data_IF_911672903647
#
_entry.id   IF_911672903647
#
_cell.length_a   1.000
_cell.length_b   1.000
_cell.length_c   1.000
_cell.angle_alpha   90.00
_cell.angle_beta   90.00
_cell.angle_gamma   90.00
#
_symmetry.space_group_name_H-M   'P 1'
#
loop_
_entity.id
_entity.type
_entity.pdbx_description
1 polymer ?
#
# COMPACT_ATOMS: atom_id res chain seq x y z
N UNK A 1 -1.26 -4.88 -15.81
CA UNK A 1 -2.08 -6.76 -15.19
C UNK A 1 -3.17 -5.86 -13.71
N UNK A 2 -4.42 -6.49 -14.37
CA UNK A 2 -5.31 -6.23 -13.38
C UNK A 2 -5.37 -7.38 -12.13
N UNK A 3 -4.88 -6.97 -11.05
CA UNK A 3 -4.70 -8.17 -9.59
C UNK A 3 -6.08 -7.18 -9.16
N UNK A 4 -6.87 -8.78 -8.33
CA UNK A 4 -8.37 -8.36 -7.78
C UNK A 4 -8.44 -9.33 -6.29
N UNK A 5 -8.13 -9.09 -5.01
CA UNK A 5 -8.31 -10.37 -4.41
C UNK A 5 -9.97 -9.73 -3.45
N UNK A 6 -10.44 -10.60 -2.50
CA UNK A 6 -11.42 -10.17 -1.46
C UNK A 6 -11.08 -10.46 0.07
N UNK A 7 -10.89 -8.90 0.27
CA UNK A 7 -10.26 -8.63 1.28
C UNK A 7 -11.42 -8.73 2.66
N UNK A 8 -10.85 -10.04 3.55
CA UNK A 8 -12.20 -9.97 4.53
C UNK A 8 -12.16 -9.39 5.79
N UNK A 9 -11.03 -8.66 6.11
CA UNK A 9 -10.25 -7.83 7.09
C UNK A 9 -9.82 -6.45 6.30
N UNK A 10 -9.88 -5.55 7.58
CA UNK A 10 -9.02 -4.11 7.08
C UNK A 10 -8.97 -3.67 8.59
N UNK A 11 -7.50 -3.58 8.80
CA UNK A 11 -6.74 -2.59 9.81
C UNK A 11 -6.46 -1.44 9.69
N UNK A 12 -6.66 -0.60 9.99
CA UNK A 12 -5.90 1.00 10.49
C UNK A 12 -5.26 0.63 12.06
N UNK A 13 -3.95 0.94 11.99
CA UNK A 13 -3.55 0.92 12.93
C UNK A 13 -2.01 2.57 12.48
N UNK A 14 -2.47 3.21 13.94
CA UNK A 14 -1.58 4.35 14.42
C UNK A 14 -0.11 3.81 14.85
N UNK A 15 0.42 3.90 14.02
CA UNK A 15 2.33 3.46 14.73
C UNK A 15 2.89 5.23 15.48
N UNK A 16 4.00 4.44 15.56
CA UNK A 16 4.22 5.61 16.51
C UNK A 16 5.10 6.89 15.53
N UNK A 17 5.47 6.22 14.52
CA UNK A 17 5.95 7.37 13.34
C UNK A 17 5.02 7.47 12.09
N UNK A 18 4.14 6.46 11.70
CA UNK A 18 2.90 5.90 10.33
C UNK A 18 2.31 5.94 10.62
N UNK A 19 1.11 6.43 9.78
CA UNK A 19 -0.45 5.63 9.59
C UNK A 19 -0.05 4.48 8.93
N UNK A 20 -0.32 3.02 9.28
CA UNK A 20 -0.80 2.13 8.76
C UNK A 20 -2.15 1.51 8.15
N UNK A 21 -2.11 1.01 6.96
CA UNK A 21 -4.05 0.23 6.53
C UNK A 21 -3.48 -0.78 5.40
N UNK A 22 -4.30 -1.86 6.13
CA UNK A 22 -4.11 -3.26 5.91
C UNK A 22 -5.34 -3.61 5.42
N UNK A 23 -5.63 -4.24 4.41
CA UNK A 23 -6.23 -5.32 3.78
C UNK A 23 -5.86 -6.57 3.74
N UNK A 24 -6.49 -7.42 3.70
CA UNK A 24 -6.33 -9.13 4.31
C UNK A 24 -7.26 -9.93 3.74
N UNK A 25 -7.33 -10.97 2.80
CA UNK A 25 -8.28 -12.11 2.76
C UNK A 25 -8.88 -12.88 3.94
N UNK A 26 -7.47 -13.20 4.93
CA UNK A 26 -7.66 -13.21 6.21
C UNK A 26 -6.81 -12.78 7.18
N UNK A 27 -7.80 -12.85 8.69
CA UNK A 27 -6.76 -11.89 9.69
C UNK A 27 -5.88 -13.02 10.08
N UNK A 28 -5.39 -14.29 9.79
CA UNK A 28 -4.27 -14.93 10.00
C UNK A 28 -4.14 -15.75 9.14
N UNK A 29 -2.94 -16.62 9.02
CA UNK A 29 -2.65 -17.09 7.74
C UNK A 29 -2.92 -16.39 6.66
N UNK A 30 -2.69 -15.56 6.59
CA UNK A 30 -2.45 -14.19 5.26
C UNK A 30 -2.04 -14.71 3.87
N UNK A 31 -2.93 -15.11 2.71
CA UNK A 31 -2.06 -15.53 1.49
C UNK A 31 -2.09 -14.40 0.63
N UNK A 32 -3.33 -13.46 0.56
CA UNK A 32 -3.55 -11.84 -0.24
C UNK A 32 -3.55 -10.68 0.52
N UNK A 33 -2.47 -9.91 1.02
CA UNK A 33 -3.02 -8.72 1.16
C UNK A 33 -2.42 -7.42 0.73
N UNK A 34 -2.68 -6.50 0.96
CA UNK A 34 -2.38 -4.72 0.40
C UNK A 34 -1.85 -4.16 1.90
N UNK A 35 -0.93 -3.40 1.95
CA UNK A 35 -0.33 -2.62 2.92
C UNK A 35 -0.50 -1.29 2.24
N UNK A 36 -0.59 -0.48 3.28
CA UNK A 36 -0.26 1.57 2.97
C UNK A 36 0.39 1.68 4.09
N UNK A 37 1.46 2.22 4.10
CA UNK A 37 2.20 2.89 4.96
C UNK A 37 2.34 4.53 4.85
N UNK A 38 2.07 5.45 5.54
CA UNK A 38 2.24 6.85 5.28
C UNK A 38 2.86 7.37 6.74
N UNK A 39 4.23 8.07 7.05
CA UNK A 39 4.77 8.53 7.44
C UNK A 39 4.31 9.88 7.99
N UNK A 40 4.60 10.26 9.28
CA UNK A 40 3.69 11.32 9.76
C UNK A 40 4.66 13.09 9.43
N UNK A 41 6.01 12.90 9.35
CA UNK A 41 6.48 13.49 9.07
C UNK A 41 7.59 13.03 8.27
N UNK A 42 8.26 13.42 7.15
CA UNK A 42 9.22 12.89 5.96
C UNK A 42 10.17 13.78 6.11
N UNK A 43 11.78 13.29 6.38
CA UNK A 43 13.09 13.91 6.80
C UNK A 43 14.23 14.40 5.13
N UNK A 44 14.85 15.04 5.35
CA UNK A 44 15.76 15.40 4.13
C UNK A 44 15.89 14.25 3.02
N UNK A 45 16.18 12.91 3.97
CA UNK A 45 16.27 11.52 3.60
C UNK A 45 15.34 11.14 2.45
N UNK A 46 13.89 11.38 3.12
CA UNK A 46 13.11 10.82 2.42
C UNK A 46 12.56 11.54 1.53
N UNK A 47 12.81 12.98 1.11
CA UNK A 47 12.31 13.98 0.22
C UNK A 47 13.71 13.43 -1.21
N UNK A 48 14.87 13.61 -0.79
CA UNK A 48 15.71 13.07 -1.56
C UNK A 48 15.85 11.50 -2.52
N UNK A 49 14.96 10.99 -1.82
CA UNK A 49 15.03 9.68 -2.48
C UNK A 49 13.51 9.18 -2.62
N UNK A 50 12.54 10.40 -3.30
CA UNK A 50 11.30 10.16 -2.95
C UNK A 50 10.67 9.31 -2.06
N UNK A 51 10.64 9.43 -1.10
CA UNK A 51 10.20 8.34 -0.08
C UNK A 51 9.32 9.14 0.76
N UNK A 52 9.23 10.16 0.60
CA UNK A 52 8.31 11.42 1.43
C UNK A 52 6.39 11.41 0.67
N UNK A 53 5.89 9.90 0.24
CA UNK A 53 5.15 9.63 -0.01
C UNK A 53 4.52 8.43 0.78
N UNK A 54 3.11 7.60 -0.27
CA UNK A 54 3.22 6.76 0.29
C UNK A 54 3.30 5.27 0.03
N UNK A 55 4.25 4.30 0.81
CA UNK A 55 4.49 3.12 0.24
C UNK A 55 3.73 2.31 0.54
N UNK A 56 3.51 1.39 -0.61
CA UNK A 56 2.52 0.37 -0.55
C UNK A 56 3.63 -1.00 -0.82
N UNK A 57 2.88 -2.19 -0.19
CA UNK A 57 3.41 -3.29 -0.36
C UNK A 57 2.17 -4.39 -0.45
N UNK A 58 2.38 -5.27 -1.26
CA UNK A 58 1.80 -6.55 -1.61
C UNK A 58 1.68 -8.09 -1.44
N UNK A 59 1.20 -8.83 -0.49
CA UNK A 59 2.04 -10.29 -0.27
C UNK A 59 3.86 -10.08 -0.37
N UNK A 60 4.24 -8.90 0.64
CA UNK A 60 5.20 -8.92 1.17
C UNK A 60 5.90 -8.14 0.35
N UNK A 61 7.28 -7.58 0.83
CA UNK A 61 8.55 -6.41 0.23
C UNK A 61 8.84 -6.68 -1.10
N UNK A 62 8.42 -8.14 -1.83
CA UNK A 62 8.78 -8.39 -3.23
C UNK A 62 8.06 -7.70 -4.42
N UNK A 63 6.95 -7.22 -3.42
CA UNK A 63 5.89 -6.50 -4.54
C UNK A 63 5.41 -5.34 -4.14
N UNK A 64 6.73 -4.72 -3.75
CA UNK A 64 6.72 -3.03 -2.88
C UNK A 64 7.25 -1.95 -3.53
N UNK A 65 6.72 -0.51 -3.11
CA UNK A 65 7.20 0.55 -3.99
C UNK A 65 7.04 1.62 -2.84
N UNK A 66 7.73 2.73 -2.98
CA UNK A 66 7.72 4.07 -2.65
C UNK A 66 7.05 4.61 -3.33
N UNK A 67 6.06 5.37 -3.35
CA UNK A 67 5.17 6.19 -4.26
C UNK A 67 4.80 4.99 -5.95
N UNK A 68 3.84 5.19 -6.85
CA UNK A 68 4.09 4.86 -8.27
C UNK A 68 1.98 4.55 -7.87
N UNK A 69 1.53 5.37 -6.99
CA UNK A 69 0.48 5.11 -6.74
C UNK A 69 -0.53 6.61 -7.24
N UNK A 70 -0.73 6.47 -8.91
CA UNK A 70 -1.77 8.09 -9.43
C UNK A 70 -2.92 7.50 -9.25
N UNK A 71 -3.72 6.78 -8.65
CA UNK A 71 -4.98 6.91 -7.79
C UNK A 71 -5.38 6.13 -6.76
N UNK A 72 -5.89 6.43 -6.28
CA UNK A 72 -6.56 5.61 -5.09
C UNK A 72 -8.02 6.32 -4.75
N UNK A 73 -8.97 4.96 -4.84
CA UNK A 73 -10.47 4.88 -4.79
C UNK A 73 -11.12 4.14 -3.56
N UNK A 74 -11.61 5.42 -3.02
CA UNK A 74 -12.30 4.26 -1.94
C UNK A 74 -13.66 3.98 -2.23
N UNK A 75 -14.48 3.13 -2.48
CA UNK A 75 -16.14 3.12 -2.36
C UNK A 75 -16.25 2.90 -1.02
N UNK A 76 -17.61 2.26 -0.88
CA UNK A 76 -18.29 1.63 0.14
C UNK A 76 -18.07 0.19 0.23
N UNK A 77 -17.57 -0.41 -0.88
CA UNK A 77 -17.41 -1.69 -0.73
C UNK A 77 -15.82 -2.49 -1.39
N UNK A 78 -15.06 -1.83 -2.09
CA UNK A 78 -14.05 -1.83 -2.27
C UNK A 78 -13.20 -0.72 -2.05
N UNK A 79 -11.94 -1.16 -2.47
CA UNK A 79 -10.65 0.25 -2.62
C UNK A 79 -10.07 -0.07 -4.10
N UNK A 80 -9.97 0.83 -5.08
CA UNK A 80 -9.44 0.64 -5.88
C UNK A 80 -8.14 1.60 -6.41
N UNK A 81 -7.02 0.64 -6.67
CA UNK A 81 -5.65 1.44 -6.64
C UNK A 81 -5.07 1.19 -8.22
N UNK A 82 -4.91 2.54 -8.85
CA UNK A 82 -4.78 2.58 -9.62
C UNK A 82 -2.53 3.01 -9.77
N UNK A 83 -2.24 2.48 -10.09
CA UNK A 83 -0.76 2.35 -10.30
C UNK A 83 -0.14 3.12 -11.77
N UNK A 84 1.00 4.22 -11.51
CA UNK A 84 1.73 4.55 -12.48
C UNK A 84 2.53 3.29 -12.95
N UNK A 85 3.16 4.04 -14.40
CA UNK A 85 4.34 2.93 -14.94
C UNK A 85 5.20 2.45 -13.91
N UNK A 86 5.86 3.35 -13.17
CA UNK A 86 6.99 2.59 -12.09
C UNK A 86 6.59 1.97 -11.17
N UNK A 87 4.90 2.51 -10.91
CA UNK A 87 4.37 1.01 -9.57
C UNK A 87 4.11 -0.29 -10.79
N UNK A 88 3.60 0.12 -11.96
CA UNK A 88 3.42 -1.28 -12.87
C UNK A 88 4.47 -1.86 -12.83
N UNK A 89 5.72 -1.51 -13.33
CA UNK A 89 6.45 -2.50 -13.36
C UNK A 89 6.58 -3.12 -12.29
N UNK A 90 6.88 -2.99 -10.94
CA UNK A 90 7.07 -3.35 -9.64
C UNK A 90 6.25 -4.31 -9.22
N UNK A 91 4.96 -4.45 -9.60
CA UNK A 91 3.56 -5.23 -9.13
C UNK A 91 2.87 -6.05 -10.71
N UNK A 92 4.47 -5.98 -11.35
CA UNK A 92 3.96 -7.05 -12.68
C UNK A 92 4.30 -7.91 -12.53
#
# INVERSE_FOLDING_TARGET
>A
MKHNFHASCVAVEDMEDFWLVGFADEQYDTREHLTLQRSYEDDEQDVRLGMNTCYVERDGQGQSCYGGIERFELHRDRVKVRFDDAGGERWG
#
